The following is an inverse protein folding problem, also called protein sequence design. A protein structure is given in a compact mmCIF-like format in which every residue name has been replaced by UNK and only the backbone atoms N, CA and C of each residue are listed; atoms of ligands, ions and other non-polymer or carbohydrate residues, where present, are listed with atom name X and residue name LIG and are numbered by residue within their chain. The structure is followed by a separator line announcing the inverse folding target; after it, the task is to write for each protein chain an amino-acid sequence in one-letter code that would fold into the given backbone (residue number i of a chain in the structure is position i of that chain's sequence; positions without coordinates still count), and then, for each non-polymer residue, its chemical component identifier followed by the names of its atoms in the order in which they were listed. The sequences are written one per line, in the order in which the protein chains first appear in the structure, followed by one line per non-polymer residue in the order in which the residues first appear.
data_IF_551483959864
#
_entry.id   IF_551483959864
#
_cell.length_a   1.000
_cell.length_b   1.000
_cell.length_c   1.000
_cell.angle_alpha   90.00
_cell.angle_beta   90.00
_cell.angle_gamma   90.00
#
_symmetry.space_group_name_H-M   'P 1'
#
loop_
_entity.id
_entity.type
_entity.pdbx_description
1 polymer ?
#
# COMPACT_ATOMS: atom_id res chain seq x y z
N UNK A 1 -24.82 -26.76 34.26
CA UNK A 1 -23.93 -25.76 33.78
C UNK A 1 -24.27 -25.86 32.38
N UNK A 2 -24.93 -24.43 31.79
CA UNK A 2 -24.49 -24.16 30.67
C UNK A 2 -24.71 -22.58 30.28
N UNK A 3 -23.23 -21.77 30.82
CA UNK A 3 -23.71 -20.16 31.10
C UNK A 3 -21.96 -20.49 29.88
N UNK A 4 -22.01 -20.98 28.61
CA UNK A 4 -20.57 -20.28 27.62
C UNK A 4 -21.09 -20.16 26.41
N UNK A 5 -21.79 -19.53 25.99
CA UNK A 5 -22.02 -19.94 24.13
C UNK A 5 -22.85 -18.40 23.81
N UNK A 6 -23.48 -17.12 24.49
CA UNK A 6 -23.86 -16.13 23.92
C UNK A 6 -22.29 -15.02 23.88
N UNK A 7 -21.24 -15.13 24.57
CA UNK A 7 -20.04 -14.11 24.42
C UNK A 7 -19.39 -14.22 23.38
N UNK A 8 -18.82 -15.96 22.95
CA UNK A 8 -17.89 -16.41 22.00
C UNK A 8 -18.55 -15.48 20.44
N UNK A 9 -19.84 -14.99 19.59
CA UNK A 9 -19.98 -14.31 18.82
C UNK A 9 -20.15 -12.87 18.99
N UNK A 10 -20.19 -12.52 20.07
CA UNK A 10 -20.39 -10.82 19.97
C UNK A 10 -18.47 -10.66 20.26
N UNK A 11 -17.58 -11.23 21.35
CA UNK A 11 -16.53 -11.16 21.06
C UNK A 11 -15.45 -11.30 19.74
N UNK A 12 -16.04 -12.35 18.78
CA UNK A 12 -15.40 -12.89 17.71
C UNK A 12 -15.82 -11.34 16.30
N UNK A 13 -17.03 -11.14 16.50
CA UNK A 13 -17.59 -10.09 15.81
C UNK A 13 -17.24 -8.40 16.38
N UNK A 14 -16.31 -8.36 17.52
CA UNK A 14 -15.57 -6.91 17.96
C UNK A 14 -14.25 -7.30 17.82
N UNK A 15 -13.76 -8.59 17.38
CA UNK A 15 -12.25 -8.53 16.65
C UNK A 15 -12.51 -8.74 14.96
N UNK A 16 -12.80 -8.90 14.58
CA UNK A 16 -13.13 -8.66 13.18
C UNK A 16 -13.43 -6.94 12.48
N UNK A 17 -14.32 -6.44 13.66
CA UNK A 17 -14.56 -5.03 13.18
C UNK A 17 -12.85 -4.22 14.09
N UNK A 18 -12.40 -4.75 14.76
CA UNK A 18 -11.02 -4.20 14.72
C UNK A 18 -10.33 -4.42 13.95
N UNK A 19 -10.44 -5.70 13.50
CA UNK A 19 -9.34 -5.95 11.96
C UNK A 19 -9.18 -5.37 10.97
N UNK A 20 -10.82 -4.99 10.50
CA UNK A 20 -11.20 -4.07 9.88
C UNK A 20 -10.91 -2.77 9.45
N UNK A 21 -11.05 -2.09 11.04
CA UNK A 21 -10.49 -0.68 11.05
C UNK A 21 -8.83 -0.79 10.70
N UNK A 22 -8.19 -1.46 11.49
CA UNK A 22 -7.09 -1.72 11.12
C UNK A 22 -6.41 -1.10 9.75
N UNK A 23 -7.32 -2.49 9.14
CA UNK A 23 -6.97 -2.51 7.44
C UNK A 23 -7.39 -1.00 6.73
N UNK A 24 -8.44 -0.58 7.12
CA UNK A 24 -8.85 0.84 6.61
C UNK A 24 -7.98 1.85 7.29
N UNK A 25 -7.28 1.95 8.23
CA UNK A 25 -6.07 2.84 8.78
C UNK A 25 -4.55 2.37 7.67
N UNK A 26 -4.43 1.73 7.67
CA UNK A 26 -3.77 1.08 6.84
C UNK A 26 -3.37 1.60 5.66
N UNK A 27 -4.71 1.46 4.83
CA UNK A 27 -4.94 1.79 3.64
C UNK A 27 -5.26 3.08 3.28
N UNK A 28 -5.52 4.38 4.28
CA UNK A 28 -5.87 4.99 4.64
C UNK A 28 -4.00 6.14 4.36
N UNK A 29 -3.42 5.37 5.44
CA UNK A 29 -1.60 5.83 5.77
C UNK A 29 -1.16 5.15 4.40
N UNK A 30 -1.35 4.45 3.58
CA UNK A 30 -0.82 4.04 2.48
C UNK A 30 -0.95 4.91 1.36
N UNK A 31 -2.06 5.25 1.28
CA UNK A 31 -2.76 6.48 0.31
C UNK A 31 -2.13 7.65 0.78
N UNK A 32 -2.02 8.24 1.72
CA UNK A 32 -1.16 9.44 1.23
C UNK A 32 -0.36 9.62 1.86
N UNK A 33 0.73 8.44 1.59
CA UNK A 33 2.09 8.26 1.34
C UNK A 33 2.94 7.60 0.08
N UNK A 34 1.92 7.03 -0.16
CA UNK A 34 2.10 6.13 -1.59
C UNK A 34 0.81 5.85 -2.53
N UNK A 35 -0.14 6.87 -2.48
CA UNK A 35 -1.21 6.93 -3.28
C UNK A 35 -1.00 7.19 -4.70
N UNK A 36 -1.75 6.95 -5.94
CA UNK A 36 -1.53 7.48 -6.86
C UNK A 36 -0.90 8.48 -7.64
N UNK A 37 -1.08 9.64 -7.04
CA UNK A 37 -0.76 11.25 -7.25
C UNK A 37 0.95 11.40 -6.69
N UNK A 38 1.36 10.91 -5.80
CA UNK A 38 2.55 10.70 -5.17
C UNK A 38 3.01 9.70 -6.06
N UNK A 39 2.59 8.60 -6.52
CA UNK A 39 3.47 7.87 -7.01
C UNK A 39 3.63 8.49 -8.98
N UNK A 40 3.03 9.48 -9.06
CA UNK A 40 3.15 10.22 -10.67
C UNK A 40 3.95 10.81 -10.19
N UNK A 41 4.03 11.98 -9.17
CA UNK A 41 4.54 12.67 -8.92
C UNK A 41 6.61 12.46 -8.94
N UNK A 42 6.84 11.39 -8.11
CA UNK A 42 8.14 10.33 -8.02
C UNK A 42 8.21 9.80 -9.39
N UNK A 43 7.28 9.38 -10.04
CA UNK A 43 8.36 8.63 -10.93
C UNK A 43 8.24 9.00 -12.55
N UNK A 44 7.59 10.35 -12.91
CA UNK A 44 7.02 11.19 -13.99
C UNK A 44 6.52 10.54 -14.74
N UNK A 45 5.90 8.94 -14.33
CA UNK A 45 5.11 8.18 -15.69
C UNK A 45 3.73 9.19 -15.45
N UNK A 46 2.85 8.95 -16.80
CA UNK A 46 1.96 9.12 -17.32
C UNK A 46 0.87 8.42 -17.70
N UNK A 47 -0.85 8.26 -18.27
CA UNK A 47 -1.24 7.70 -18.61
C UNK A 47 -0.90 6.48 -18.62
N UNK A 48 -1.09 5.38 -20.34
CA UNK A 48 -1.08 4.05 -19.59
C UNK A 48 0.20 3.26 -18.76
N UNK A 49 1.21 4.42 -19.15
CA UNK A 49 2.64 3.63 -18.09
C UNK A 49 2.71 4.26 -16.76
N UNK A 50 1.71 5.06 -16.21
CA UNK A 50 2.15 5.17 -14.97
C UNK A 50 0.64 4.25 -14.05
N UNK A 51 -0.63 3.75 -14.78
CA UNK A 51 -0.99 2.65 -14.49
C UNK A 51 -0.71 1.55 -14.14
N UNK A 52 0.48 1.03 -15.19
CA UNK A 52 1.50 -0.40 -15.41
C UNK A 52 2.24 -0.20 -14.08
N UNK A 53 2.44 0.97 -14.03
CA UNK A 53 3.57 1.18 -12.71
C UNK A 53 2.50 1.27 -11.42
N UNK A 54 1.73 1.67 -11.22
CA UNK A 54 1.00 1.75 -9.83
C UNK A 54 0.29 0.40 -9.87
N UNK A 55 0.68 -0.70 -10.69
CA UNK A 55 -0.27 -1.94 -10.90
C UNK A 55 1.27 -2.35 -10.22
N UNK A 56 2.14 -2.47 -10.90
CA UNK A 56 4.02 -2.70 -10.23
C UNK A 56 3.84 -2.65 -8.80
N UNK A 57 3.95 -0.88 -8.50
CA UNK A 57 4.32 -0.46 -6.70
C UNK A 57 2.88 -1.39 -6.46
N UNK A 58 1.65 -1.97 -6.72
CA UNK A 58 0.89 -2.60 -5.54
C UNK A 58 1.15 -3.82 -5.40
N UNK A 59 2.32 -4.21 -5.94
CA UNK A 59 2.74 -6.14 -5.74
C UNK A 59 4.04 -5.65 -5.42
N UNK A 60 4.89 -5.13 -5.33
CA UNK A 60 6.32 -4.82 -4.93
C UNK A 60 6.55 -3.93 -4.04
N UNK A 61 5.48 -2.56 -3.62
CA UNK A 61 5.87 -1.63 -2.64
C UNK A 61 5.39 -1.96 -1.51
N UNK A 62 6.23 -2.07 -0.33
CA UNK A 62 6.49 -2.76 0.93
C UNK A 62 6.06 -1.68 2.08
N UNK A 63 4.97 -1.30 2.64
CA UNK A 63 4.99 -0.05 3.73
C UNK A 63 4.47 -0.64 4.60
N UNK A 64 5.10 -0.24 6.16
CA UNK A 64 5.21 -0.57 7.23
C UNK A 64 5.03 0.68 7.96
N UNK A 65 3.93 0.65 8.93
CA UNK A 65 3.84 1.73 9.90
C UNK A 65 4.56 2.53 10.49
N UNK A 66 6.19 2.35 10.28
CA UNK A 66 7.15 2.23 10.51
C UNK A 66 7.71 3.43 9.68
N UNK A 67 7.86 3.18 8.19
CA UNK A 67 7.81 4.34 7.01
C UNK A 67 7.19 5.56 7.47
N UNK A 68 7.77 6.19 7.38
CA UNK A 68 7.05 7.93 7.10
C UNK A 68 7.54 8.19 5.82
N UNK A 69 6.90 9.68 5.15
CA UNK A 69 6.86 10.24 3.95
C UNK A 69 8.13 9.75 3.08
N UNK A 70 9.39 9.94 3.54
CA UNK A 70 10.42 9.91 2.81
C UNK A 70 10.88 8.89 2.52
N UNK A 71 10.80 7.58 3.38
CA UNK A 71 10.72 6.64 3.12
C UNK A 71 10.13 5.89 2.45
N UNK A 72 8.62 6.08 2.05
CA UNK A 72 8.04 5.94 0.91
C UNK A 72 8.71 6.54 -0.16
N UNK A 73 8.60 7.98 -0.52
CA UNK A 73 9.19 8.43 -1.22
C UNK A 73 10.69 7.48 -1.84
N UNK A 74 11.43 6.91 -1.14
CA UNK A 74 12.66 6.37 -1.46
C UNK A 74 12.34 5.15 -2.20
N UNK A 75 11.52 4.17 -1.45
CA UNK A 75 11.19 3.31 -1.84
C UNK A 75 10.50 3.37 -3.10
N UNK A 76 9.47 4.41 -3.38
CA UNK A 76 9.03 4.35 -4.79
C UNK A 76 9.59 4.84 -6.15
N UNK A 77 11.04 5.53 -5.81
CA UNK A 77 12.09 6.02 -6.70
C UNK A 77 12.99 4.48 -7.07
N UNK A 78 12.91 4.15 -5.87
CA UNK A 78 13.86 2.91 -6.18
C UNK A 78 13.06 1.69 -6.93
N UNK A 79 12.03 1.72 -6.64
CA UNK A 79 10.87 0.72 -7.53
C UNK A 79 10.95 1.48 -8.95
N UNK A 80 10.70 2.59 -9.36
CA UNK A 80 10.63 3.30 -10.21
C UNK A 80 11.95 3.22 -11.58
N UNK A 81 13.36 2.71 -11.03
CA UNK A 81 14.55 2.51 -11.35
C UNK A 81 14.02 1.41 -11.74
N UNK A 82 14.10 -0.15 -10.81
CA UNK A 82 13.52 -0.97 -11.20
C UNK A 82 12.87 -1.40 -12.29
N UNK A 83 11.55 -0.52 -12.51
CA UNK A 83 11.02 -1.00 -13.43
C UNK A 83 11.24 -0.57 -14.95
N UNK A 84 11.88 1.12 -14.61
CA UNK A 84 12.72 1.37 -16.21
C UNK A 84 13.66 0.01 -16.56
N UNK A 85 14.43 -0.30 -15.64
CA UNK A 85 15.35 -1.43 -16.07
C UNK A 85 14.86 -2.75 -16.87
N UNK A 86 13.85 -3.36 -15.78
CA UNK A 86 13.29 -4.64 -16.16
C UNK A 86 12.12 -3.97 -17.56
N UNK A 87 11.92 -2.93 -17.64
CA UNK A 87 11.39 -2.71 -19.46
C UNK A 87 11.99 -2.33 -20.22
N UNK A 88 13.37 -1.86 -20.19
CA UNK A 88 14.29 -1.75 -20.65
C UNK A 88 14.24 -0.31 -21.25
N UNK A 89 13.36 0.24 -20.66
CA UNK A 89 13.23 1.66 -20.52
C UNK A 89 14.38 2.73 -20.58
N UNK A 90 15.71 2.55 -21.02
CA UNK A 90 16.61 3.03 -21.28
C UNK A 90 16.69 4.74 -21.41
N UNK A 91 16.97 6.07 -20.73
CA UNK A 91 16.80 7.12 -21.44
C UNK A 91 18.17 7.36 -22.23
N UNK A 92 18.59 7.28 -23.54
CA UNK A 92 19.85 8.01 -24.08
C UNK A 92 19.93 9.43 -23.63
#
# INVERSE_FOLDING_TARGET
SFIYSKFSKTENSKLSLQEARAEQKHYQFRDQIAGPDIIAMISGFEGKELNDFIVYCNKNLKISNADNIIMAMNKIELLAKKYKEEKGIQKN
#
